data_IF_968776318950
#
_entry.id   IF_968776318950
#
_cell.length_a   1.000
_cell.length_b   1.000
_cell.length_c   1.000
_cell.angle_alpha   90.00
_cell.angle_beta   90.00
_cell.angle_gamma   90.00
#
_symmetry.space_group_name_H-M   'P 1'
#
loop_
_entity.id
_entity.type
_entity.pdbx_description
1 polymer ?
#
# COMPACT_ATOMS: atom_id res chain seq x y z
N UNK A 1 -25.63 -7.72 11.76
CA UNK A 1 -26.64 -7.14 10.26
C UNK A 1 -25.73 -6.25 9.97
N UNK A 2 -25.10 -5.11 10.52
CA UNK A 2 -24.44 -3.75 10.03
C UNK A 2 -23.02 -3.89 9.85
N UNK A 3 -22.41 -4.66 10.71
CA UNK A 3 -21.14 -5.11 10.40
C UNK A 3 -20.83 -5.95 9.49
N UNK A 4 -21.44 -7.19 9.06
CA UNK A 4 -21.85 -8.29 8.11
C UNK A 4 -21.78 -7.37 6.90
N UNK A 5 -22.26 -6.40 6.74
CA UNK A 5 -22.48 -5.42 5.56
C UNK A 5 -21.40 -4.89 5.35
N UNK A 6 -20.52 -4.27 6.36
CA UNK A 6 -19.43 -3.54 5.80
C UNK A 6 -18.40 -4.61 5.58
N UNK A 7 -17.93 -5.68 5.97
CA UNK A 7 -17.04 -6.61 5.73
C UNK A 7 -16.97 -7.19 3.89
N UNK A 8 -18.79 -7.03 3.89
CA UNK A 8 -18.98 -8.63 2.32
C UNK A 8 -18.75 -7.10 1.45
N UNK A 9 -18.77 -5.66 1.72
CA UNK A 9 -17.97 -4.60 1.09
C UNK A 9 -16.62 -4.28 0.58
N UNK A 10 -15.80 -4.31 1.52
CA UNK A 10 -14.28 -4.61 1.76
C UNK A 10 -13.90 -6.09 0.63
N UNK A 11 -14.09 -6.92 0.77
CA UNK A 11 -14.40 -8.12 0.07
C UNK A 11 -14.17 -7.71 -1.24
N UNK A 12 -15.67 -7.23 -1.66
CA UNK A 12 -16.27 -6.66 -2.77
C UNK A 12 -15.16 -5.87 -3.71
N UNK A 13 -14.86 -4.66 -3.09
CA UNK A 13 -13.43 -3.91 -3.30
C UNK A 13 -12.09 -4.29 -3.70
N UNK A 14 -11.72 -5.32 -2.69
CA UNK A 14 -10.39 -6.05 -3.10
C UNK A 14 -10.18 -7.03 -3.99
N UNK A 15 -11.28 -7.41 -4.25
CA UNK A 15 -11.95 -8.53 -5.28
C UNK A 15 -11.94 -7.98 -7.16
N UNK A 16 -12.09 -6.90 -6.63
CA UNK A 16 -11.98 -6.17 -7.78
C UNK A 16 -10.87 -5.53 -8.42
N UNK A 17 -9.97 -4.76 -7.38
CA UNK A 17 -8.53 -4.24 -7.35
C UNK A 17 -7.75 -5.69 -7.89
N UNK A 18 -8.29 -6.49 -6.99
CA UNK A 18 -6.78 -7.68 -7.64
C UNK A 18 -7.39 -8.14 -8.89
N UNK A 19 -8.43 -8.01 -9.52
CA UNK A 19 -8.51 -8.49 -10.80
C UNK A 19 -8.12 -7.36 -11.87
N UNK A 20 -8.50 -6.04 -12.03
CA UNK A 20 -7.56 -5.21 -12.47
C UNK A 20 -6.13 -5.41 -12.25
N UNK A 21 -5.74 -5.86 -11.38
CA UNK A 21 -3.91 -6.55 -11.22
C UNK A 21 -3.80 -7.00 -11.86
N UNK A 22 -4.57 -8.20 -11.86
CA UNK A 22 -4.02 -9.68 -12.39
C UNK A 22 -4.57 -9.37 -13.85
N UNK A 23 -5.38 -8.59 -14.56
CA UNK A 23 -5.59 -8.31 -16.35
C UNK A 23 -4.41 -7.43 -16.27
N UNK A 24 -3.94 -6.61 -15.65
CA UNK A 24 -3.00 -5.69 -16.40
C UNK A 24 -1.54 -5.63 -15.92
N UNK A 25 -0.74 -7.03 -15.13
CA UNK A 25 0.31 -7.30 -14.65
C UNK A 25 0.77 -8.98 -14.80
N UNK A 26 2.01 -9.21 -15.03
CA UNK A 26 1.94 -10.57 -15.43
C UNK A 26 2.71 -10.41 -13.88
N UNK A 27 2.81 -11.94 -13.47
CA UNK A 27 3.55 -12.19 -11.87
C UNK A 27 3.81 -13.05 -12.16
N UNK A 28 6.03 -13.19 -11.58
CA UNK A 28 6.38 -12.33 -10.63
C UNK A 28 6.65 -11.02 -11.85
N UNK A 29 6.35 -9.48 -10.88
CA UNK A 29 6.69 -8.27 -11.54
C UNK A 29 7.21 -7.41 -10.84
N UNK A 30 8.12 -6.29 -11.29
CA UNK A 30 8.59 -5.10 -9.70
C UNK A 30 7.11 -4.52 -10.23
N UNK A 31 6.88 -3.84 -8.84
CA UNK A 31 5.25 -3.40 -8.47
C UNK A 31 6.05 -1.90 -7.88
N UNK A 32 5.39 -0.66 -8.41
CA UNK A 32 6.03 0.63 -8.16
C UNK A 32 5.09 0.92 -6.39
N UNK A 33 5.20 1.01 -5.32
CA UNK A 33 4.35 1.49 -4.49
C UNK A 33 4.54 2.85 -4.13
N UNK A 34 3.55 3.60 -3.92
CA UNK A 34 4.26 5.10 -3.53
C UNK A 34 2.99 5.57 -2.45
N UNK A 35 3.52 6.32 -1.37
CA UNK A 35 2.97 6.30 -0.15
C UNK A 35 2.60 7.69 0.39
N UNK A 36 2.20 8.33 1.23
CA UNK A 36 2.04 9.67 1.54
C UNK A 36 1.87 9.48 3.08
N UNK A 37 2.36 10.24 3.92
CA UNK A 37 2.89 9.71 5.29
C UNK A 37 3.50 10.97 5.80
N UNK A 38 3.36 10.81 7.11
CA UNK A 38 4.14 11.88 8.42
C UNK A 38 5.46 11.60 8.47
N UNK A 39 6.58 12.33 8.53
CA UNK A 39 7.77 12.23 8.69
C UNK A 39 8.24 11.34 9.79
N UNK A 40 7.29 11.22 11.17
CA UNK A 40 7.85 10.39 12.29
C UNK A 40 7.54 8.93 12.80
N UNK A 41 6.47 8.71 11.21
CA UNK A 41 6.03 7.78 11.22
C UNK A 41 6.32 6.59 9.83
N UNK A 42 7.75 6.96 9.30
CA UNK A 42 8.41 6.45 8.05
C UNK A 42 8.88 5.02 8.56
N UNK A 43 9.54 5.05 9.66
CA UNK A 43 10.04 3.88 10.54
C UNK A 43 8.86 2.65 10.26
N UNK A 44 7.60 2.91 10.89
CA UNK A 44 6.67 2.27 10.98
C UNK A 44 6.27 1.89 9.69
N UNK A 45 6.34 2.31 8.56
CA UNK A 45 6.10 2.09 7.09
C UNK A 45 7.12 0.78 6.33
N UNK A 46 8.99 1.49 6.78
CA UNK A 46 9.94 0.66 6.50
C UNK A 46 9.83 -0.78 6.90
N UNK A 47 9.46 -0.92 8.40
CA UNK A 47 9.34 -2.55 8.92
C UNK A 47 7.98 -3.52 8.03
N UNK A 48 6.98 -2.38 7.45
CA UNK A 48 5.95 -3.09 6.87
C UNK A 48 6.22 -3.47 5.32
N UNK A 49 7.31 -2.61 5.07
CA UNK A 49 7.69 -2.85 3.22
C UNK A 49 9.12 -3.58 3.56
N UNK A 50 9.26 -4.69 4.80
CA UNK A 50 10.69 -5.51 5.13
C UNK A 50 11.76 -4.86 4.67
N UNK A 51 11.90 -3.58 5.28
CA UNK A 51 12.81 -2.51 5.13
C UNK A 51 13.91 -2.17 3.67
N UNK A 52 12.39 -2.55 2.61
CA UNK A 52 12.69 -2.35 1.59
C UNK A 52 13.69 -0.47 1.33
N UNK A 53 14.65 -0.52 -0.07
CA UNK A 53 15.11 0.45 -0.29
C UNK A 53 14.01 1.51 -0.76
N UNK A 54 14.31 2.88 -0.04
CA UNK A 54 12.85 3.57 -0.51
C UNK A 54 13.45 5.16 -0.46
N UNK A 55 12.97 5.67 -1.95
CA UNK A 55 13.20 7.16 -2.27
C UNK A 55 12.02 8.15 -1.27
N UNK A 56 12.67 8.97 -0.56
CA UNK A 56 11.93 9.70 0.31
C UNK A 56 11.47 10.86 -0.07
N UNK A 57 10.42 11.52 -0.31
CA UNK A 57 10.46 13.03 -0.99
C UNK A 57 9.50 14.16 -0.32
N UNK A 58 10.01 14.94 0.79
CA UNK A 58 9.35 15.67 1.95
C UNK A 58 8.40 16.99 0.37
N UNK A 59 7.44 17.27 1.52
CA UNK A 59 6.27 17.95 1.05
C UNK A 59 6.94 19.62 0.93
N UNK A 60 5.98 20.26 0.20
CA UNK A 60 6.35 21.77 0.30
C UNK A 60 6.84 22.78 1.26
N UNK A 61 5.62 21.68 2.35
CA UNK A 61 5.99 22.56 3.83
C UNK A 61 6.42 21.25 4.80
N UNK A 62 7.37 20.59 4.35
CA UNK A 62 7.40 19.49 5.11
C UNK A 62 6.80 18.86 6.02
N UNK A 63 5.33 19.13 6.13
CA UNK A 63 3.73 18.18 6.49
C UNK A 63 3.95 16.97 6.21
N UNK A 64 3.76 16.49 4.88
CA UNK A 64 4.33 15.15 4.59
C UNK A 64 5.66 14.48 3.97
N UNK A 65 5.48 13.40 3.81
CA UNK A 65 6.55 12.87 3.18
C UNK A 65 5.82 11.80 2.45
N UNK A 66 6.82 11.91 0.74
CA UNK A 66 6.22 10.50 -0.18
C UNK A 66 7.07 9.84 -0.34
N UNK A 67 6.59 8.33 0.05
CA UNK A 67 7.72 7.60 -0.11
C UNK A 67 7.52 6.74 -1.28
N UNK A 68 8.71 6.45 -1.61
CA UNK A 68 8.13 5.29 -3.01
C UNK A 68 9.10 4.37 -2.82
N UNK A 69 8.96 3.08 -3.47
CA UNK A 69 9.78 1.92 -3.21
C UNK A 69 9.21 0.87 -4.57
N UNK A 70 10.21 0.01 -5.48
CA UNK A 70 9.82 -0.97 -6.20
C UNK A 70 9.73 -2.03 -5.43
N UNK A 71 8.83 -3.07 -5.39
CA UNK A 71 9.45 -4.21 -4.97
C UNK A 71 8.95 -5.81 -6.12
N UNK A 72 9.58 -6.28 -5.83
CA UNK A 72 9.17 -7.74 -6.53
C UNK A 72 8.17 -8.52 -5.61
N UNK A 73 7.37 -8.62 -6.71
CA UNK A 73 6.03 -8.95 -6.38
C UNK A 73 5.45 -10.07 -7.07
N UNK A 74 4.43 -11.20 -5.94
CA UNK A 74 4.57 -12.56 -6.98
C UNK A 74 2.98 -12.65 -7.02
N UNK A 75 2.24 -11.85 -6.86
CA UNK A 75 0.65 -11.70 -7.28
C UNK A 75 -0.05 -10.93 -6.10
N UNK A 76 -1.24 -10.46 -6.75
CA UNK A 76 -1.99 -9.12 -6.86
C UNK A 76 -2.27 -9.31 -5.28
N UNK A 77 -2.48 -10.94 -4.43
CA UNK A 77 -2.37 -10.68 -3.03
C UNK A 77 -1.25 -10.32 -2.44
N UNK A 78 -0.14 -10.41 -2.40
CA UNK A 78 0.93 -9.86 -1.85
C UNK A 78 0.73 -8.06 -1.68
N UNK A 79 0.17 -7.78 -3.05
CA UNK A 79 -0.47 -6.27 -2.65
C UNK A 79 -1.46 -5.80 -2.12
N UNK A 80 -2.19 -6.57 -1.92
CA UNK A 80 -3.68 -6.64 -1.33
C UNK A 80 -3.46 -6.92 0.43
N UNK A 81 -2.12 -7.19 0.85
CA UNK A 81 -1.47 -8.02 1.89
C UNK A 81 -0.98 -6.60 2.14
N UNK A 82 -0.09 -5.90 1.50
CA UNK A 82 1.07 -4.92 1.73
C UNK A 82 -0.43 -3.52 2.12
N UNK A 83 -1.13 -3.22 1.21
CA UNK A 83 -2.10 -2.08 1.32
C UNK A 83 -3.13 -2.09 2.62
N UNK A 84 -3.17 -3.44 2.85
CA UNK A 84 -4.08 -3.91 4.58
C UNK A 84 -3.59 -3.22 5.29
N UNK A 85 -1.76 -4.08 5.37
CA UNK A 85 -1.08 -3.56 6.48
C UNK A 85 -0.32 -2.01 6.72
N UNK A 86 -0.33 -1.26 5.71
CA UNK A 86 0.00 -0.03 5.89
C UNK A 86 -1.42 0.82 5.86
N UNK A 87 -3.07 0.21 5.96
CA UNK A 87 -3.75 0.45 6.47
C UNK A 87 -4.10 1.40 8.09
N UNK A 88 -3.15 0.30 8.80
CA UNK A 88 -2.95 0.56 10.05
C UNK A 88 -2.21 1.08 10.86
N UNK A 89 -1.40 2.55 9.92
CA UNK A 89 -0.41 3.91 9.86
C UNK A 89 -1.71 4.68 10.32
N UNK A 90 -1.79 5.62 11.09
CA UNK A 90 -3.31 6.50 10.95
C UNK A 90 -2.53 7.39 10.03
N UNK A 91 -3.53 8.22 9.22
CA UNK A 91 -3.22 9.46 8.35
C UNK A 91 -2.29 8.89 7.01
N UNK A 92 -1.87 7.57 6.81
CA UNK A 92 -1.40 7.59 5.65
C UNK A 92 -2.27 7.17 4.50
N UNK A 93 -1.76 7.51 3.44
CA UNK A 93 -2.39 7.58 2.22
C UNK A 93 -1.75 6.59 1.48
N UNK A 94 -2.42 5.54 0.36
CA UNK A 94 -1.49 4.80 -0.22
C UNK A 94 -2.23 4.84 -1.31
N UNK A 95 -1.36 5.13 -2.64
CA UNK A 95 -1.70 5.25 -4.24
C UNK A 95 -1.37 3.92 -5.07
#
# INVERSE_FOLDING_TARGET
>A
MQEENLSNLEKKEYAKFKAILDENYIWPTEFPFKFIIMPHQIDQLKKILNDADVVLRPSKNGKYVSVSTDMKISSSDEIVYIYEKVRSIEGIIAL
#
